data_IF_501425715757
#
_entry.id   IF_501425715757
#
_cell.length_a   1.000
_cell.length_b   1.000
_cell.length_c   1.000
_cell.angle_alpha   90.00
_cell.angle_beta   90.00
_cell.angle_gamma   90.00
#
_symmetry.space_group_name_H-M   'P 1'
#
loop_
_entity.id
_entity.type
_entity.pdbx_description
1 polymer ?
#
# COMPACT_ATOMS: atom_id res chain seq x y z
N UNK A 1 -5.46 -13.33 24.74
CA UNK A 1 -5.73 -13.50 23.32
C UNK A 1 -4.31 -12.94 22.71
N UNK A 2 -3.62 -13.33 21.92
CA UNK A 2 -3.00 -13.37 21.08
C UNK A 2 -2.96 -11.91 20.38
N UNK A 3 -2.30 -10.60 20.42
CA UNK A 3 -2.29 -9.09 20.08
C UNK A 3 -1.97 -9.67 18.47
N UNK A 4 -2.62 -9.94 17.68
CA UNK A 4 -1.79 -9.77 16.12
C UNK A 4 -1.56 -8.93 15.50
N UNK A 5 -0.59 -8.13 14.95
CA UNK A 5 0.06 -7.37 14.06
C UNK A 5 -0.82 -6.88 13.84
N UNK A 6 -1.13 -5.51 13.16
CA UNK A 6 -1.61 -5.03 12.10
C UNK A 6 -1.70 -4.08 11.04
N UNK A 7 -1.44 -4.70 10.26
CA UNK A 7 -0.41 -3.92 8.92
C UNK A 7 -0.98 -2.87 8.70
N UNK A 8 -2.61 -2.32 8.52
CA UNK A 8 -3.01 -1.05 8.13
C UNK A 8 -2.59 0.08 9.45
N UNK A 9 -1.92 -0.14 10.69
CA UNK A 9 -2.29 0.65 12.24
C UNK A 9 -0.56 1.12 11.42
N UNK A 10 0.16 -0.05 11.38
CA UNK A 10 2.04 0.24 11.14
C UNK A 10 2.12 1.01 9.92
N UNK A 11 1.72 0.05 8.71
CA UNK A 11 1.69 1.20 7.49
C UNK A 11 1.23 2.83 7.58
N UNK A 12 -0.03 3.08 8.65
CA UNK A 12 -0.68 4.57 8.28
C UNK A 12 0.19 5.09 9.00
N UNK A 13 1.30 5.18 10.40
CA UNK A 13 2.19 5.67 10.44
C UNK A 13 3.29 5.80 9.32
N UNK A 14 3.15 5.34 8.49
CA UNK A 14 4.36 5.96 7.39
C UNK A 14 3.63 6.86 6.59
N UNK A 15 2.47 6.26 6.23
CA UNK A 15 1.56 7.19 5.16
C UNK A 15 1.10 8.64 6.26
N UNK A 16 1.50 8.81 6.96
CA UNK A 16 1.60 9.94 7.57
C UNK A 16 2.63 10.73 7.63
N UNK A 17 3.63 10.29 8.01
CA UNK A 17 5.24 10.79 7.65
C UNK A 17 5.39 11.17 5.91
N UNK A 18 4.49 10.21 5.20
CA UNK A 18 4.72 10.97 3.88
C UNK A 18 4.03 11.97 3.69
N UNK A 19 3.02 12.02 4.05
CA UNK A 19 1.76 13.08 4.02
C UNK A 19 2.09 14.59 4.75
N UNK A 20 2.71 14.25 5.86
CA UNK A 20 3.82 15.51 6.26
C UNK A 20 4.81 15.95 5.76
N UNK A 21 5.60 15.66 4.60
CA UNK A 21 6.57 16.22 4.35
C UNK A 21 6.30 15.89 2.67
N UNK A 22 5.27 16.34 2.02
CA UNK A 22 4.80 15.69 0.37
C UNK A 22 5.97 16.00 -0.71
N UNK A 23 6.89 17.58 -0.13
CA UNK A 23 7.56 18.38 -1.14
C UNK A 23 9.28 17.17 -1.13
N UNK A 24 9.65 16.31 -0.12
CA UNK A 24 10.17 15.46 0.36
C UNK A 24 10.37 13.42 -0.73
N UNK A 25 9.06 13.74 -0.47
CA UNK A 25 8.90 12.87 -1.34
C UNK A 25 8.28 13.20 -3.02
N UNK A 26 8.33 14.26 -3.21
CA UNK A 26 7.79 14.84 -4.49
C UNK A 26 6.73 14.06 -4.93
N UNK A 27 5.62 14.12 -4.11
CA UNK A 27 4.15 13.32 -4.07
C UNK A 27 3.59 14.59 -4.35
N UNK A 28 1.83 14.37 -4.87
CA UNK A 28 1.14 15.66 -4.49
C UNK A 28 -0.55 14.74 -3.91
N UNK A 29 -0.66 15.17 -2.83
CA UNK A 29 -1.77 14.88 -1.88
C UNK A 29 -3.08 15.61 -2.29
N UNK A 30 -4.50 14.90 -2.55
CA UNK A 30 -5.68 15.62 -2.96
C UNK A 30 -6.81 14.75 -1.82
N UNK A 31 -7.41 15.62 -0.90
CA UNK A 31 -8.50 15.22 -0.24
C UNK A 31 -9.96 15.09 -1.00
N UNK A 32 -10.35 13.63 -0.84
CA UNK A 32 -11.44 13.72 -1.98
C UNK A 32 -12.79 14.52 -1.12
N UNK A 33 -14.26 14.60 -1.50
CA UNK A 33 -15.58 14.85 -1.04
C UNK A 33 -15.68 13.49 -0.42
N UNK A 34 -15.26 12.78 0.12
CA UNK A 34 -15.67 12.55 1.68
C UNK A 34 -14.94 12.27 2.87
N UNK A 35 -13.58 12.58 2.65
CA UNK A 35 -12.49 12.77 3.87
C UNK A 35 -11.38 11.61 3.28
N UNK A 36 -11.41 10.99 2.39
CA UNK A 36 -10.48 10.05 1.82
C UNK A 36 -9.04 11.01 1.12
N UNK A 37 -7.78 10.49 1.48
CA UNK A 37 -6.64 10.79 1.22
C UNK A 37 -6.45 10.33 0.16
N UNK A 38 -6.19 10.76 -1.47
CA UNK A 38 -5.12 10.31 -2.55
C UNK A 38 -3.86 10.84 -2.57
N UNK A 39 -2.73 10.21 -2.50
CA UNK A 39 -1.45 10.00 -3.03
C UNK A 39 -0.83 10.09 -4.39
N UNK A 40 -1.09 10.79 -5.07
CA UNK A 40 0.08 10.87 -6.51
C UNK A 40 1.14 10.29 -6.28
N UNK A 41 1.82 9.48 -6.38
CA UNK A 41 3.24 9.05 -6.54
C UNK A 41 3.74 9.22 -7.87
N UNK A 42 3.36 9.69 -8.97
CA UNK A 42 3.60 8.97 -10.15
C UNK A 42 3.08 9.57 -11.53
N UNK A 43 1.99 9.81 -11.48
CA UNK A 43 0.90 10.22 -12.54
C UNK A 43 0.87 11.58 -12.53
N UNK A 44 0.91 12.62 -11.94
CA UNK A 44 1.28 13.68 -12.36
C UNK A 44 2.27 14.07 -11.15
N UNK A 45 2.73 13.44 -10.29
CA UNK A 45 3.75 13.90 -9.06
C UNK A 45 5.01 13.39 -9.98
N UNK A 46 5.96 13.82 -9.61
CA UNK A 46 7.43 13.24 -10.28
C UNK A 46 7.59 11.67 -9.64
N UNK A 47 7.55 11.36 -7.89
CA UNK A 47 7.64 10.42 -7.11
C UNK A 47 9.38 10.16 -7.16
N UNK A 48 9.74 9.29 -6.61
CA UNK A 48 11.58 9.15 -6.74
C UNK A 48 11.53 7.77 -5.98
N UNK A 49 13.02 7.41 -6.00
CA UNK A 49 13.56 6.67 -4.54
C UNK A 49 13.31 6.75 -3.50
N UNK A 50 12.78 8.23 -2.67
CA UNK A 50 11.88 8.35 -1.61
C UNK A 50 10.77 7.58 -1.36
N UNK A 51 9.84 8.22 -2.35
CA UNK A 51 8.78 7.86 -2.95
C UNK A 51 8.61 6.66 -2.73
N UNK A 52 9.20 5.63 -3.58
CA UNK A 52 9.36 4.23 -4.01
C UNK A 52 9.81 3.65 -2.77
N UNK A 53 10.53 3.68 -1.77
CA UNK A 53 10.62 3.42 -0.75
C UNK A 53 9.92 3.05 0.71
N UNK A 54 9.13 4.34 0.75
CA UNK A 54 8.08 4.50 1.71
C UNK A 54 7.18 3.29 1.08
N UNK A 55 6.50 3.58 -0.04
CA UNK A 55 5.11 2.98 -0.87
C UNK A 55 5.75 1.67 -0.45
N UNK A 56 6.93 1.23 -1.07
CA UNK A 56 7.10 -0.87 -0.74
C UNK A 56 7.00 -1.23 0.71
N UNK A 57 7.62 0.01 1.44
CA UNK A 57 7.30 -0.44 3.36
C UNK A 57 5.76 0.08 3.33
N UNK A 58 5.21 0.93 2.85
CA UNK A 58 3.54 0.93 3.09
C UNK A 58 3.14 -0.71 2.72
N UNK A 59 3.12 -1.13 1.41
CA UNK A 59 3.05 -2.01 0.53
C UNK A 59 2.95 -3.57 1.23
N UNK A 60 4.18 -3.71 2.25
CA UNK A 60 4.64 -4.62 2.66
C UNK A 60 3.68 -4.22 4.16
N UNK A 61 3.09 -3.69 4.73
CA UNK A 61 2.33 -3.15 6.13
C UNK A 61 2.76 -2.63 6.87
N UNK A 62 4.18 -2.00 6.74
CA UNK A 62 5.00 -1.47 7.65
C UNK A 62 5.61 -2.62 8.90
N UNK A 63 5.53 -3.58 8.55
CA UNK A 63 6.37 -4.75 9.23
C UNK A 63 7.79 -5.34 8.31
N UNK A 64 8.24 -4.62 6.79
CA UNK A 64 8.81 -4.97 6.82
C UNK A 64 10.34 -3.21 6.11
N UNK A 65 11.28 -3.68 5.91
CA UNK A 65 12.31 -2.27 5.59
C UNK A 65 12.65 -2.45 4.63
N UNK A 66 12.53 -1.45 3.79
CA UNK A 66 13.46 -1.28 2.60
C UNK A 66 14.87 -0.41 2.29
N UNK A 67 15.38 -0.86 1.88
CA UNK A 67 17.01 0.31 1.55
C UNK A 67 17.05 0.28 0.12
N UNK A 68 17.30 1.58 -0.32
CA UNK A 68 17.98 1.38 -1.93
C UNK A 68 19.54 1.79 -1.73
N UNK A 69 20.18 0.82 -2.08
CA UNK A 69 21.60 0.37 -2.22
C UNK A 69 22.18 0.24 -3.46
N UNK A 70 23.62 0.76 -3.99
CA UNK A 70 24.31 0.37 -5.10
C UNK A 70 24.44 -1.39 -5.09
N UNK A 71 24.13 -2.01 -6.25
CA UNK A 71 24.92 -3.34 -6.15
C UNK A 71 25.17 -3.48 -7.44
N UNK A 72 26.21 -4.28 -7.28
CA UNK A 72 27.26 -4.71 -8.97
C UNK A 72 26.55 -6.28 -9.23
N UNK A 73 26.40 -5.87 -10.48
CA UNK A 73 25.80 -7.50 -10.98
C UNK A 73 26.72 -7.33 -12.83
N UNK A 74 27.63 -8.46 -12.46
CA UNK A 74 28.89 -8.52 -13.34
C UNK A 74 29.58 -7.34 -13.49
N UNK A 75 29.31 -6.48 -14.71
CA UNK A 75 29.80 -5.07 -15.07
C UNK A 75 29.10 -3.95 -14.43
N UNK A 76 27.46 -4.15 -14.51
CA UNK A 76 26.85 -3.16 -14.41
C UNK A 76 26.83 -3.06 -12.60
N UNK A 77 26.86 -1.37 -12.04
CA UNK A 77 26.44 -0.57 -11.12
C UNK A 77 25.06 -0.15 -11.29
N UNK A 78 23.93 -1.11 -10.70
CA UNK A 78 22.84 -0.12 -10.49
C UNK A 78 22.01 0.21 -8.97
N UNK A 79 21.32 0.72 -9.23
CA UNK A 79 20.00 0.96 -7.95
C UNK A 79 19.50 -0.12 -7.60
N UNK A 80 19.62 -0.75 -6.70
CA UNK A 80 18.74 -2.24 -5.93
C UNK A 80 18.22 -1.90 -4.53
N UNK A 81 17.08 -2.60 -4.40
CA UNK A 81 16.38 -2.75 -3.19
C UNK A 81 17.01 -3.89 -2.81
N UNK A 82 16.95 -3.79 -1.01
CA UNK A 82 17.48 -4.65 -0.35
C UNK A 82 15.99 -4.90 0.92
N UNK A 83 15.41 -5.82 0.89
CA UNK A 83 14.21 -5.94 2.09
C UNK A 83 14.20 -7.09 2.69
N UNK A 84 13.93 -6.78 3.98
CA UNK A 84 13.92 -7.73 5.00
C UNK A 84 12.12 -8.00 5.89
N UNK A 85 12.05 -8.77 6.35
CA UNK A 85 10.95 -9.09 7.60
C UNK A 85 10.77 -10.20 7.96
N UNK A 86 10.39 -10.44 9.43
CA UNK A 86 10.19 -11.33 10.16
C UNK A 86 9.12 -11.87 9.97
N UNK A 87 7.73 -11.47 9.72
CA UNK A 87 6.68 -11.79 8.94
C UNK A 87 6.45 -12.11 7.69
N UNK A 88 7.23 -12.85 6.85
CA UNK A 88 7.33 -12.94 5.39
C UNK A 88 5.89 -13.44 5.10
N UNK A 89 5.10 -14.65 5.23
CA UNK A 89 3.47 -14.43 5.13
C UNK A 89 2.65 -13.73 5.13
N UNK A 90 3.09 -12.37 6.24
CA UNK A 90 1.76 -11.24 6.62
C UNK A 90 2.24 -10.06 5.58
N UNK A 91 3.76 -9.71 5.84
CA UNK A 91 4.22 -8.83 4.44
C UNK A 91 4.24 -8.80 3.20
N UNK A 92 4.07 -10.21 2.34
CA UNK A 92 4.07 -10.35 1.24
C UNK A 92 2.85 -10.67 0.70
N UNK A 93 2.32 -11.86 1.12
CA UNK A 93 0.88 -12.70 1.02
C UNK A 93 -0.22 -11.68 1.46
N UNK A 94 -0.39 -10.98 2.63
CA UNK A 94 -1.00 -10.68 3.77
C UNK A 94 -1.64 -9.16 3.13
N UNK A 95 -0.05 -8.24 2.54
CA UNK A 95 -0.96 -7.11 2.39
C UNK A 95 0.53 -6.67 1.31
N UNK A 96 1.62 -6.99 0.49
CA UNK A 96 2.27 -6.41 -0.57
C UNK A 96 1.49 -7.32 -1.70
N UNK A 97 1.31 -8.24 -1.39
CA UNK A 97 1.06 -8.89 -2.93
C UNK A 97 -0.36 -8.43 -3.84
N UNK A 98 -0.22 -7.71 -5.13
CA UNK A 98 -1.34 -7.37 -5.56
C UNK A 98 -1.87 -8.81 -6.20
N UNK A 99 -3.02 -9.02 -5.20
CA UNK A 99 -4.28 -9.80 -5.74
C UNK A 99 -5.65 -9.16 -5.84
N UNK A 100 -5.93 -8.02 -5.50
CA UNK A 100 -6.91 -7.16 -5.69
C UNK A 100 -7.16 -6.72 -6.84
N UNK A 101 -7.71 -7.62 -7.87
CA UNK A 101 -8.22 -7.13 -8.71
C UNK A 101 -9.08 -6.03 -9.07
N UNK A 102 -8.79 -5.25 -9.48
CA UNK A 102 -9.86 -4.02 -9.43
C UNK A 102 -10.49 -3.86 -11.27
N UNK A 103 -11.85 -3.79 -11.21
CA UNK A 103 -12.46 -3.36 -12.37
C UNK A 103 -13.69 -2.36 -12.50
N UNK A 104 -13.77 -0.99 -12.85
CA UNK A 104 -14.82 -0.27 -12.61
C UNK A 104 -15.07 0.54 -14.17
N UNK A 105 -16.18 -0.12 -14.60
CA UNK A 105 -16.33 0.56 -16.17
C UNK A 105 -14.81 0.36 -17.16
N UNK A 106 -14.11 1.19 -17.52
CA UNK A 106 -13.36 1.02 -18.17
C UNK A 106 -11.96 1.10 -17.30
N UNK A 107 -12.10 1.65 -16.25
CA UNK A 107 -10.89 1.49 -15.16
C UNK A 107 -10.27 0.18 -15.21
N UNK A 108 -9.25 0.08 -14.59
CA UNK A 108 -8.64 -1.09 -14.76
C UNK A 108 -7.20 -0.65 -13.61
N UNK A 109 -7.13 -1.56 -12.57
CA UNK A 109 -5.86 -1.29 -11.47
C UNK A 109 -5.62 -3.02 -10.67
N UNK A 110 -4.43 -3.19 -10.01
CA UNK A 110 -4.11 -4.12 -9.22
C UNK A 110 -4.07 -3.56 -7.94
N UNK A 111 -4.45 -4.01 -7.26
CA UNK A 111 -4.30 -3.54 -5.48
C UNK A 111 -3.76 -4.13 -5.08
N UNK A 112 -2.49 -3.44 -4.21
CA UNK A 112 -1.66 -3.86 -3.21
C UNK A 112 -1.87 -3.57 -1.71
N UNK A 113 -1.28 -4.11 -0.49
CA UNK A 113 -1.32 -3.17 0.45
C UNK A 113 -2.10 -4.20 1.62
N UNK A 114 -2.03 -3.06 2.54
CA UNK A 114 -2.84 -3.75 3.90
C UNK A 114 -4.19 -3.27 3.94
N UNK A 115 -4.79 -2.56 3.00
CA UNK A 115 -6.41 -2.66 3.24
C UNK A 115 -6.69 -4.60 2.49
N UNK A 116 -6.26 -5.09 1.77
CA UNK A 116 -6.31 -6.48 1.74
C UNK A 116 -6.49 -7.28 2.67
N UNK A 117 -6.53 -6.99 3.44
CA UNK A 117 -6.14 -7.98 5.13
C UNK A 117 -7.85 -7.35 5.64
N UNK A 118 -8.00 -5.98 5.34
CA UNK A 118 -9.56 -6.07 6.28
C UNK A 118 -10.63 -6.44 5.45
N UNK A 119 -10.76 -6.22 3.74
CA UNK A 119 -11.17 -6.97 3.18
C UNK A 119 -11.08 -7.98 2.10
N UNK A 120 -10.26 -8.71 3.00
CA UNK A 120 -9.91 -10.09 2.85
C UNK A 120 -9.74 -10.53 1.06
N UNK A 121 -9.13 -9.78 -0.09
CA UNK A 121 -8.90 -10.06 -1.15
C UNK A 121 -7.36 -10.31 -1.41
N UNK A 122 -7.62 -11.75 -2.10
CA UNK A 122 -8.37 -12.87 -2.47
C UNK A 122 -8.54 -13.33 -1.15
N UNK A 123 -9.36 -14.00 -0.56
CA UNK A 123 -9.84 -14.49 0.68
C UNK A 123 -9.19 -15.93 1.06
N UNK A 124 -9.11 -16.80 -0.24
CA UNK A 124 -8.28 -18.31 0.12
C UNK A 124 -6.59 -18.11 0.89
N UNK A 125 -6.02 -16.59 0.54
CA UNK A 125 -4.86 -16.53 0.99
C UNK A 125 -4.87 -16.18 2.37
N UNK A 126 -5.76 -15.10 3.28
CA UNK A 126 -5.45 -15.05 4.57
C UNK A 126 -6.18 -16.53 5.24
N UNK A 127 -7.57 -17.32 4.77
CA UNK A 127 -7.45 -18.55 5.36
C UNK A 127 -6.02 -19.28 5.55
N UNK A 128 -5.07 -19.32 4.39
CA UNK A 128 -3.51 -20.27 4.49
C UNK A 128 -2.95 -19.53 5.45
N UNK A 129 -2.99 -18.32 5.58
CA UNK A 129 -1.76 -17.86 6.63
C UNK A 129 -2.69 -17.38 7.39
N UNK A 130 -3.80 -18.12 8.20
CA UNK A 130 -4.07 -17.59 9.45
C UNK A 130 -4.44 -15.93 9.92
N UNK A 131 -4.27 -15.32 8.56
CA UNK A 131 -4.22 -13.53 9.06
C UNK A 131 -5.38 -13.31 9.27
N UNK A 132 -5.83 -12.10 9.61
CA UNK A 132 -6.70 -10.76 9.25
C UNK A 132 -6.42 -9.84 10.20
N UNK A 133 -6.30 -8.42 9.35
CA UNK A 133 -6.29 -7.20 9.85
C UNK A 133 -6.95 -6.72 11.05
N UNK A 134 -7.37 -5.78 12.09
CA UNK A 134 -8.83 -5.55 12.34
C UNK A 134 -7.87 -4.28 13.41
N UNK A 135 -8.01 -3.09 11.91
CA UNK A 135 -7.98 -1.59 12.55
C UNK A 135 -9.28 -0.82 11.22
N UNK A 136 -9.22 0.08 12.32
CA UNK A 136 -10.60 1.39 11.27
C UNK A 136 -9.88 2.56 10.76
N UNK A 137 -8.89 2.24 9.58
CA UNK A 137 -8.37 2.72 8.35
C UNK A 137 -7.76 1.56 8.06
N UNK A 138 -8.13 2.17 6.38
CA UNK A 138 -7.49 1.35 5.26
C UNK A 138 -6.50 1.71 4.33
N UNK A 139 -5.38 1.26 3.70
CA UNK A 139 -4.49 1.70 3.09
C UNK A 139 -4.45 0.97 1.48
N UNK A 140 -4.93 1.35 0.04
CA UNK A 140 -4.81 0.60 -1.00
C UNK A 140 -3.47 1.13 -1.43
N UNK A 141 -2.83 0.46 -1.96
CA UNK A 141 -1.99 1.08 -3.01
C UNK A 141 -2.36 0.60 -4.45
N UNK A 142 -2.44 1.39 -5.63
CA UNK A 142 -2.64 1.10 -6.96
C UNK A 142 -1.88 1.24 -8.02
N UNK A 143 -1.52 0.21 -8.52
CA UNK A 143 -0.69 0.27 -10.08
C UNK A 143 -1.75 0.83 -11.23
N UNK A 144 -1.83 2.23 -11.23
CA UNK A 144 -2.65 2.45 -12.27
C UNK A 144 -1.42 4.04 -13.41
N UNK A 145 -2.51 4.03 -14.17
CA UNK A 145 -2.16 5.48 -14.81
C UNK A 145 -3.13 6.50 -14.82
N UNK A 146 -4.04 6.37 -14.37
CA UNK A 146 -5.08 7.49 -13.42
C UNK A 146 -5.98 7.24 -11.99
N UNK A 147 -6.03 8.40 -11.73
CA UNK A 147 -6.57 8.52 -10.38
C UNK A 147 -8.25 7.22 -10.25
N UNK A 148 -8.09 7.13 -9.12
CA UNK A 148 -9.75 5.84 -8.74
C UNK A 148 -10.80 6.50 -9.41
N UNK A 149 -11.60 6.38 -10.32
CA UNK A 149 -12.94 7.21 -10.14
C UNK A 149 -14.09 6.83 -8.54
N UNK A 150 -14.46 7.66 -8.06
CA UNK A 150 -15.44 8.24 -7.23
C UNK A 150 -15.77 6.59 -6.27
N UNK A 151 -16.67 6.63 -8.03
CA UNK A 151 -17.64 5.06 -6.98
C UNK A 151 -16.49 3.68 -6.63
N UNK A 152 -15.43 3.74 -7.17
CA UNK A 152 -14.61 2.88 -6.85
C UNK A 152 -13.93 3.10 -5.28
N UNK A 153 -13.68 4.35 -5.04
CA UNK A 153 -13.47 4.75 -3.87
C UNK A 153 -14.25 4.35 -2.65
N UNK A 154 -15.73 4.42 -3.27
CA UNK A 154 -16.75 4.37 -2.09
C UNK A 154 -16.84 3.05 -2.11
N UNK A 155 -16.40 2.09 -3.16
CA UNK A 155 -16.68 0.22 -2.92
C UNK A 155 -15.05 0.00 -1.86
N UNK A 156 -14.31 0.93 -2.35
CA UNK A 156 -12.67 0.38 -1.05
C UNK A 156 -13.56 0.88 0.25
N UNK A 157 -14.13 1.46 0.25
CA UNK A 157 -14.72 2.17 1.78
C UNK A 157 -15.48 1.02 2.64
N UNK A 158 -16.28 0.38 1.60
CA UNK A 158 -17.12 -0.65 1.64
C UNK A 158 -16.65 -1.67 2.20
N UNK A 159 -15.95 -2.06 1.61
CA UNK A 159 -15.13 -3.94 1.15
C UNK A 159 -13.89 -3.44 2.30
N UNK A 160 -13.24 -2.83 2.65
CA UNK A 160 -12.50 -2.40 4.21
C UNK A 160 -13.44 -2.15 5.20
N UNK A 161 -14.70 -1.84 5.18
CA UNK A 161 -15.78 -2.06 6.34
C UNK A 161 -15.26 -0.65 6.88
N UNK A 162 -14.32 0.52 6.83
CA UNK A 162 -14.18 1.72 7.51
C UNK A 162 -14.37 2.77 7.37
N UNK A 163 -14.66 4.17 7.52
CA UNK A 163 -14.99 5.24 7.39
C UNK A 163 -14.27 5.91 6.60
N UNK A 164 -14.83 6.38 5.51
CA UNK A 164 -14.09 7.96 4.50
C UNK A 164 -12.96 8.29 5.36
N UNK A 165 -12.66 9.03 6.48
CA UNK A 165 -12.17 9.66 7.03
C UNK A 165 -10.70 9.13 7.78
#
# INVERSE_FOLDING_TARGET
MNKTISVNKLAWKLLERLCAEPELYSVKIEKSAPGVTIVDAGIKAKGGFKAGKIITEICMGGIAKAEIISQRYGELELPSILVYTDYPAIATFGSQFAGWQIKEGDYFAIGSGPARALALKPKEIYEKIGYRDDYEKAIIVLETDKPPPQKLVERFVQDCHVKPE
#
